data_IF_512054570197
#
_entry.id   IF_512054570197
#
_cell.length_a   1.000
_cell.length_b   1.000
_cell.length_c   1.000
_cell.angle_alpha   90.00
_cell.angle_beta   90.00
_cell.angle_gamma   90.00
#
_symmetry.space_group_name_H-M   'P 1'
#
loop_
_entity.id
_entity.type
_entity.pdbx_description
1 polymer ?
#
# COMPACT_ATOMS: atom_id res chain seq x y z
N UNK A 1 9.55 -55.06 29.49
CA UNK A 1 9.24 -53.47 29.54
C UNK A 1 9.94 -52.88 31.29
N UNK A 2 10.69 -53.62 31.90
CA UNK A 2 11.82 -53.35 33.07
C UNK A 2 12.41 -52.29 32.37
N UNK A 3 13.77 -53.08 31.49
CA UNK A 3 14.39 -52.15 31.43
C UNK A 3 15.05 -51.15 31.03
N UNK A 4 14.06 -50.67 30.15
CA UNK A 4 14.22 -48.92 29.37
C UNK A 4 13.74 -48.22 30.81
N UNK A 5 12.70 -48.96 31.68
CA UNK A 5 12.41 -48.29 32.90
C UNK A 5 13.32 -47.54 33.90
N UNK A 6 14.41 -48.66 34.46
CA UNK A 6 15.47 -48.86 35.00
C UNK A 6 16.37 -47.68 34.26
N UNK A 7 16.80 -48.03 32.95
CA UNK A 7 17.73 -46.94 32.10
C UNK A 7 17.22 -45.54 32.35
N UNK A 8 16.05 -45.26 32.10
CA UNK A 8 15.51 -44.19 32.16
C UNK A 8 15.12 -43.45 33.99
N UNK A 9 15.14 -43.97 34.63
CA UNK A 9 14.95 -43.76 36.04
C UNK A 9 17.08 -43.69 37.02
N UNK A 10 17.08 -44.10 36.26
CA UNK A 10 19.25 -43.92 36.70
C UNK A 10 19.85 -42.63 36.47
N UNK A 11 20.96 -42.63 37.11
CA UNK A 11 21.74 -41.06 36.79
C UNK A 11 21.76 -40.85 35.50
N UNK A 12 22.23 -41.68 34.91
CA UNK A 12 22.22 -41.61 33.27
C UNK A 12 20.54 -41.25 32.15
N UNK A 13 19.99 -41.08 32.85
CA UNK A 13 18.90 -41.13 31.93
C UNK A 13 18.46 -39.59 32.41
N UNK A 14 18.69 -38.91 33.52
CA UNK A 14 18.90 -37.64 33.46
C UNK A 14 19.74 -36.27 32.65
N UNK A 15 21.04 -37.14 32.02
CA UNK A 15 22.04 -36.62 31.58
C UNK A 15 21.49 -36.92 30.09
N UNK A 16 20.60 -38.24 29.56
CA UNK A 16 20.30 -38.26 28.56
C UNK A 16 18.85 -37.64 27.92
N UNK A 17 18.35 -37.17 28.73
CA UNK A 17 17.22 -36.08 28.78
C UNK A 17 17.77 -34.81 28.69
N UNK A 18 18.77 -34.10 29.11
CA UNK A 18 19.69 -32.81 29.16
C UNK A 18 19.67 -32.51 27.81
N UNK A 19 21.20 -33.67 27.16
CA UNK A 19 21.46 -34.40 25.97
C UNK A 19 20.43 -33.44 24.97
N UNK A 20 19.11 -34.06 24.72
CA UNK A 20 18.30 -34.14 24.42
C UNK A 20 17.82 -33.05 23.90
N UNK A 21 17.43 -32.19 25.17
CA UNK A 21 16.63 -31.34 25.39
C UNK A 21 17.86 -29.78 24.69
N UNK A 22 19.13 -30.28 24.79
CA UNK A 22 20.18 -29.31 24.13
C UNK A 22 20.04 -29.60 22.70
N UNK A 23 20.39 -30.55 22.07
CA UNK A 23 20.02 -31.17 20.95
C UNK A 23 18.68 -30.20 20.15
N UNK A 24 17.63 -30.37 20.55
CA UNK A 24 16.60 -30.14 20.29
C UNK A 24 16.63 -28.48 20.05
N UNK A 25 16.81 -27.81 21.43
CA UNK A 25 17.25 -26.05 21.31
C UNK A 25 17.85 -25.62 20.19
N UNK A 26 19.13 -26.67 19.89
CA UNK A 26 20.03 -26.12 19.24
C UNK A 26 19.03 -26.41 17.42
N UNK A 27 18.31 -27.42 17.33
CA UNK A 27 17.70 -28.06 16.15
C UNK A 27 17.02 -27.07 15.67
N UNK A 28 15.66 -26.25 17.18
CA UNK A 28 14.98 -25.32 16.49
C UNK A 28 15.91 -24.12 16.31
N UNK A 29 16.90 -23.20 17.42
CA UNK A 29 17.84 -22.54 17.08
C UNK A 29 17.97 -21.94 15.64
N UNK A 30 18.85 -22.96 14.72
CA UNK A 30 18.98 -23.29 13.28
C UNK A 30 17.81 -22.71 12.37
N UNK A 31 16.49 -23.79 12.66
CA UNK A 31 15.49 -23.48 12.15
C UNK A 31 15.02 -22.25 11.75
N UNK A 32 14.73 -21.35 12.91
CA UNK A 32 14.71 -20.30 13.40
C UNK A 32 15.29 -19.37 12.89
N UNK A 33 16.82 -19.22 13.04
CA UNK A 33 17.83 -18.86 11.77
C UNK A 33 17.35 -18.59 10.89
N UNK A 34 17.71 -20.25 10.12
CA UNK A 34 17.18 -20.25 8.98
C UNK A 34 16.15 -19.79 8.06
N UNK A 35 14.60 -19.57 9.18
CA UNK A 35 13.11 -18.71 8.60
C UNK A 35 13.62 -17.37 8.33
N UNK A 36 14.39 -16.64 9.00
CA UNK A 36 14.71 -15.55 9.36
C UNK A 36 15.38 -14.76 8.20
N UNK A 37 16.44 -15.65 7.82
CA UNK A 37 17.25 -15.69 6.51
C UNK A 37 16.76 -15.21 4.87
N UNK A 38 15.55 -16.11 4.69
CA UNK A 38 15.47 -15.99 3.66
C UNK A 38 13.70 -15.71 3.22
N UNK A 39 13.81 -14.30 3.72
CA UNK A 39 12.12 -14.15 3.36
C UNK A 39 11.93 -13.81 1.96
N UNK A 40 10.24 -14.80 1.83
CA UNK A 40 10.16 -14.74 0.24
C UNK A 40 9.38 -13.71 -0.67
N UNK A 41 10.41 -12.76 -0.64
CA UNK A 41 10.04 -11.30 -1.24
C UNK A 41 10.68 -11.49 -2.41
N UNK A 42 10.14 -11.06 -3.40
CA UNK A 42 10.75 -10.18 -4.76
C UNK A 42 10.34 -8.97 -4.92
N UNK A 43 11.28 -8.24 -5.80
CA UNK A 43 10.79 -7.03 -6.37
C UNK A 43 9.39 -6.88 -7.71
N UNK A 44 9.41 -6.16 -7.78
CA UNK A 44 7.98 -5.94 -8.76
C UNK A 44 8.11 -4.46 -8.94
N UNK A 45 7.76 -3.91 -10.35
CA UNK A 45 7.84 -2.64 -10.72
C UNK A 45 7.34 -2.13 -9.96
N UNK A 46 6.51 -0.67 -9.50
CA UNK A 46 5.91 -0.13 -8.91
C UNK A 46 4.73 0.50 -9.56
N UNK A 47 4.98 0.54 -10.76
CA UNK A 47 3.92 1.03 -11.74
C UNK A 47 3.44 -0.48 -12.46
N UNK A 48 2.58 -0.19 -13.06
CA UNK A 48 2.04 -0.85 -14.26
C UNK A 48 2.18 -0.56 -15.87
N UNK A 49 2.45 -1.20 -16.68
CA UNK A 49 2.83 -0.66 -17.85
C UNK A 49 1.70 0.46 -18.42
N UNK A 50 0.72 0.15 -18.05
CA UNK A 50 -0.18 1.87 -18.44
C UNK A 50 0.11 2.77 -17.70
N UNK A 51 0.53 3.16 -15.98
CA UNK A 51 0.74 3.52 -15.89
C UNK A 51 1.84 4.08 -15.63
N UNK A 52 2.82 3.52 -16.05
CA UNK A 52 4.41 4.26 -16.22
C UNK A 52 4.45 4.95 -17.86
N UNK A 53 3.47 4.42 -18.38
CA UNK A 53 3.34 4.98 -19.92
C UNK A 53 2.47 6.49 -19.68
N UNK A 54 1.65 6.64 -18.71
CA UNK A 54 1.16 7.97 -18.87
C UNK A 54 1.64 8.59 -17.30
N UNK A 55 2.89 8.06 -16.74
CA UNK A 55 3.58 9.05 -15.54
C UNK A 55 4.26 9.38 -16.84
N UNK A 56 5.37 8.68 -17.43
CA UNK A 56 5.90 9.19 -18.66
C UNK A 56 5.86 10.43 -19.13
N UNK A 57 4.35 10.56 -19.78
CA UNK A 57 4.11 11.63 -20.28
C UNK A 57 4.03 12.62 -19.20
N UNK A 58 3.13 12.47 -18.06
CA UNK A 58 2.95 13.60 -16.83
C UNK A 58 4.23 14.15 -16.17
N UNK A 59 4.45 13.62 -15.82
CA UNK A 59 5.80 13.86 -15.35
C UNK A 59 6.64 15.04 -15.38
N UNK A 60 7.16 15.33 -17.02
CA UNK A 60 7.89 16.16 -17.42
C UNK A 60 7.42 17.46 -16.80
N UNK A 61 5.64 17.42 -17.55
CA UNK A 61 4.80 18.64 -17.47
C UNK A 61 4.57 19.01 -16.50
N UNK A 62 4.53 18.00 -15.34
CA UNK A 62 3.68 18.55 -14.18
C UNK A 62 5.28 19.23 -13.20
N UNK A 63 6.32 18.77 -13.70
CA UNK A 63 7.64 19.19 -13.01
C UNK A 63 7.61 20.66 -13.13
N UNK A 64 7.44 20.58 -14.83
CA UNK A 64 7.48 21.87 -15.59
C UNK A 64 6.75 23.29 -14.71
N UNK A 65 5.32 23.07 -14.56
CA UNK A 65 4.05 23.42 -13.70
C UNK A 65 4.59 23.62 -12.49
N UNK A 66 5.48 22.87 -12.00
CA UNK A 66 6.16 23.40 -10.09
C UNK A 66 5.39 22.26 -9.66
N UNK A 67 4.87 20.94 -9.91
CA UNK A 67 4.20 20.15 -9.04
C UNK A 67 5.23 19.12 -8.84
N UNK A 68 4.87 18.16 -7.48
CA UNK A 68 5.53 17.20 -7.42
C UNK A 68 4.33 16.12 -7.67
N UNK A 69 5.12 14.88 -8.18
CA UNK A 69 4.31 13.80 -8.60
C UNK A 69 4.63 12.97 -7.81
N UNK A 70 4.14 11.91 -6.92
CA UNK A 70 4.02 11.28 -5.81
C UNK A 70 3.30 9.92 -6.05
N UNK A 71 3.90 8.37 -6.94
CA UNK A 71 2.84 7.61 -7.58
C UNK A 71 2.73 5.98 -6.32
N UNK A 72 1.65 6.07 -6.66
CA UNK A 72 1.20 4.92 -5.30
C UNK A 72 1.15 5.24 -4.04
N UNK A 73 0.52 6.21 -3.60
CA UNK A 73 0.76 6.57 -2.43
C UNK A 73 -1.02 6.08 -1.88
N UNK A 74 -0.68 5.17 -0.67
CA UNK A 74 -2.22 4.76 0.10
C UNK A 74 -2.25 6.18 0.56
N UNK A 75 -4.26 5.56 0.72
CA UNK A 75 -5.19 6.83 1.33
C UNK A 75 -4.74 6.84 3.22
N UNK A 76 -4.16 5.56 3.44
CA UNK A 76 -3.90 6.41 4.86
C UNK A 76 -2.57 7.26 5.01
N UNK A 77 -1.58 7.19 4.21
CA UNK A 77 -0.52 8.26 4.27
C UNK A 77 -0.91 10.07 4.34
N UNK A 78 -1.97 10.03 3.69
CA UNK A 78 -2.19 11.55 3.74
C UNK A 78 -3.61 11.59 4.07
N UNK A 79 -4.58 10.65 4.62
CA UNK A 79 -6.00 10.69 5.11
C UNK A 79 -5.42 10.68 7.07
N UNK A 80 -6.62 11.32 7.71
CA UNK A 80 -6.68 11.12 8.99
C UNK A 80 -8.36 11.01 9.02
N UNK A 81 -8.59 10.03 9.94
CA UNK A 81 -9.83 9.57 10.20
C UNK A 81 -10.07 10.88 11.56
N UNK A 82 -10.69 11.64 10.89
CA UNK A 82 -11.64 12.93 12.12
C UNK A 82 -13.17 12.39 12.91
N UNK A 83 -13.10 11.68 13.66
CA UNK A 83 -14.13 11.15 14.40
C UNK A 83 -13.53 11.63 15.83
N UNK A 84 -14.74 12.73 16.24
CA UNK A 84 -14.36 13.12 17.96
C UNK A 84 -14.69 11.93 18.36
N UNK A 85 -14.11 12.10 19.35
CA UNK A 85 -13.00 10.16 19.94
C UNK A 85 -14.28 9.67 20.93
N UNK A 86 -15.39 9.61 20.89
CA UNK A 86 -16.13 8.47 21.59
C UNK A 86 -16.19 7.07 21.43
N UNK A 87 -16.08 6.73 20.24
CA UNK A 87 -16.14 5.18 19.50
C UNK A 87 -14.64 4.64 18.96
N UNK A 88 -13.59 4.18 19.90
CA UNK A 88 -12.33 3.61 19.35
C UNK A 88 -13.01 2.38 17.70
N UNK A 89 -14.47 1.95 18.42
CA UNK A 89 -14.70 0.80 17.27
C UNK A 89 -14.96 1.72 16.06
N UNK A 90 -15.69 2.61 15.89
CA UNK A 90 -15.70 3.19 14.60
C UNK A 90 -14.81 4.11 14.09
N UNK A 91 -13.75 4.38 14.80
CA UNK A 91 -12.51 5.13 14.40
C UNK A 91 -11.57 3.57 13.01
N UNK A 92 -11.71 2.84 13.89
CA UNK A 92 -11.11 1.51 13.81
C UNK A 92 -11.81 1.13 12.03
N UNK A 93 -12.85 0.86 12.18
CA UNK A 93 -13.54 0.94 11.24
C UNK A 93 -13.57 1.94 9.72
N UNK A 94 -13.14 3.35 10.08
CA UNK A 94 -13.15 3.91 9.11
C UNK A 94 -11.75 3.91 8.18
N UNK A 95 -11.12 3.90 9.28
CA UNK A 95 -9.84 3.20 8.76
C UNK A 95 -9.49 2.30 8.33
N UNK A 96 -9.84 0.88 8.42
CA UNK A 96 -10.39 -0.13 8.27
C UNK A 96 -10.47 -0.26 6.33
N UNK A 97 -11.38 0.72 5.87
CA UNK A 97 -11.65 0.95 4.69
C UNK A 97 -11.06 1.93 3.54
N UNK A 98 -9.80 2.60 4.20
CA UNK A 98 -8.56 3.16 3.44
C UNK A 98 -7.04 2.53 3.66
N UNK A 99 -7.01 1.86 4.53
CA UNK A 99 -5.09 1.47 4.71
C UNK A 99 -4.78 0.65 4.12
N UNK A 100 -5.58 -0.13 3.11
CA UNK A 100 -5.37 -0.89 1.78
C UNK A 100 -6.01 -0.22 0.49
N UNK A 101 -5.93 0.35 0.57
CA UNK A 101 -6.32 1.49 -0.57
C UNK A 101 -5.26 2.21 -0.87
N UNK A 102 -5.43 2.80 -2.56
CA UNK A 102 -3.80 3.71 -2.87
C UNK A 102 -4.72 4.42 -3.68
N UNK A 103 -4.32 5.81 -4.30
CA UNK A 103 -4.66 6.46 -5.37
C UNK A 103 -2.76 6.55 -6.30
N UNK A 104 -3.60 6.01 -7.45
CA UNK A 104 -2.27 6.14 -8.78
C UNK A 104 -0.87 7.24 -8.73
N UNK A 105 -1.71 7.78 -8.52
CA UNK A 105 -0.56 9.87 -8.31
C UNK A 105 -1.53 10.44 -7.25
N UNK A 106 -0.50 11.11 -6.65
CA UNK A 106 -0.98 12.03 -5.98
C UNK A 106 -0.11 13.13 -6.20
N UNK A 107 -0.49 14.79 -6.57
CA UNK A 107 -0.16 15.56 -7.21
C UNK A 107 -0.06 16.82 -6.19
N UNK A 108 1.35 17.15 -5.15
CA UNK A 108 1.72 18.11 -4.36
C UNK A 108 2.51 19.50 -4.88
N UNK A 109 2.31 20.47 -4.10
CA UNK A 109 2.89 21.52 -4.39
C UNK A 109 4.02 21.38 -3.72
N UNK A 110 5.06 22.27 -3.76
CA UNK A 110 6.94 22.49 -3.17
C UNK A 110 6.75 21.90 -2.18
N UNK A 111 5.51 22.04 -1.07
CA UNK A 111 5.99 21.91 0.72
C UNK A 111 5.23 20.52 0.52
N UNK A 112 5.13 19.40 -0.50
CA UNK A 112 4.25 18.53 -0.26
C UNK A 112 2.67 18.44 0.31
N UNK A 113 2.66 19.34 -0.03
CA UNK A 113 0.49 19.49 0.42
C UNK A 113 0.06 19.05 -0.97
N UNK A 114 -1.01 18.40 -0.62
CA UNK A 114 -1.98 17.64 -1.87
C UNK A 114 -2.42 19.08 -2.55
N UNK A 115 -2.24 18.88 -3.50
CA UNK A 115 -3.25 19.70 -4.42
C UNK A 115 -4.17 18.74 -5.34
N UNK A 116 -4.20 17.44 -5.59
CA UNK A 116 -5.06 16.77 -6.55
C UNK A 116 -4.77 15.28 -6.50
N UNK A 117 -5.55 14.29 -6.81
CA UNK A 117 -5.26 12.94 -6.82
C UNK A 117 -5.32 12.48 -8.31
N UNK A 118 -4.78 11.95 -8.88
CA UNK A 118 -5.05 11.03 -10.23
C UNK A 118 -5.16 9.73 -10.11
N UNK A 119 -6.07 9.03 -10.60
CA UNK A 119 -6.58 7.33 -11.00
C UNK A 119 -6.36 7.25 -12.76
N UNK A 120 -5.87 6.43 -12.65
CA UNK A 120 -6.22 5.84 -14.39
C UNK A 120 -6.55 4.78 -14.97
N UNK A 121 -7.99 5.12 -15.07
CA UNK A 121 -9.13 4.51 -15.59
C UNK A 121 -8.56 3.07 -16.25
N UNK A 122 -8.75 2.01 -15.60
CA UNK A 122 -8.86 1.01 -16.88
C UNK A 122 -10.45 0.28 -17.24
N UNK A 123 -10.43 0.08 -18.31
CA UNK A 123 -12.42 -0.15 -18.74
C UNK A 123 -12.19 -1.68 -18.66
N UNK A 124 -11.24 -2.28 -18.37
CA UNK A 124 -11.27 -3.60 -18.27
C UNK A 124 -11.89 -4.18 -16.60
N UNK A 125 -11.71 -3.36 -15.87
CA UNK A 125 -11.93 -3.59 -14.60
C UNK A 125 -13.44 -3.63 -13.93
N UNK A 126 -14.25 -2.80 -14.69
CA UNK A 126 -15.51 -1.80 -14.05
C UNK A 126 -16.58 -2.87 -13.83
N UNK A 127 -16.53 -4.48 -13.66
CA UNK A 127 -17.45 -5.64 -13.81
C UNK A 127 -17.65 -6.29 -12.21
N UNK A 128 -16.61 -5.88 -10.87
CA UNK A 128 -16.45 -6.16 -9.86
C UNK A 128 -17.09 -5.40 -8.98
N UNK A 129 -18.13 -5.63 -8.26
CA UNK A 129 -18.52 -4.80 -6.90
C UNK A 129 -17.83 -4.23 -6.10
N UNK A 130 -16.74 -4.62 -5.27
CA UNK A 130 -15.67 -4.33 -5.07
C UNK A 130 -15.01 -3.07 -5.24
N UNK A 131 -14.63 -3.32 -6.86
CA UNK A 131 -14.31 -2.00 -7.06
C UNK A 131 -14.53 -0.89 -7.19
N UNK A 132 -16.10 -1.16 -7.84
CA UNK A 132 -17.39 -0.09 -8.23
C UNK A 132 -17.41 0.63 -6.44
N UNK A 133 -17.21 -0.14 -5.59
CA UNK A 133 -17.97 0.28 -4.30
C UNK A 133 -16.70 1.13 -3.46
N UNK A 134 -15.13 0.48 -3.54
CA UNK A 134 -13.64 1.52 -3.75
C UNK A 134 -13.70 2.74 -4.46
N UNK A 135 -14.18 2.85 -5.87
CA UNK A 135 -14.12 4.16 -6.53
C UNK A 135 -15.07 4.67 -6.00
N UNK A 136 -16.64 4.76 -5.65
CA UNK A 136 -17.25 5.01 -5.07
C UNK A 136 -16.62 5.94 -3.76
N UNK A 137 -16.04 4.93 -3.01
CA UNK A 137 -15.58 5.55 -2.12
C UNK A 137 -14.24 6.60 -1.88
N UNK A 138 -13.27 6.82 -2.82
CA UNK A 138 -12.34 7.22 -3.42
C UNK A 138 -12.94 8.68 -3.72
N UNK A 139 -13.90 8.74 -5.02
CA UNK A 139 -14.69 9.76 -5.11
C UNK A 139 -15.26 10.98 -4.09
N UNK A 140 -15.47 10.22 -2.75
CA UNK A 140 -16.89 10.73 -1.82
C UNK A 140 -15.61 10.83 -1.02
N UNK A 141 -14.72 10.88 -0.68
CA UNK A 141 -13.46 11.58 0.46
C UNK A 141 -13.01 12.43 -0.45
N UNK A 142 -12.66 12.24 -1.99
CA UNK A 142 -11.94 13.55 -2.49
C UNK A 142 -13.03 14.91 -2.41
N UNK A 143 -13.87 14.62 -2.46
CA UNK A 143 -15.10 15.44 -2.72
C UNK A 143 -15.46 16.30 -1.11
N UNK A 144 -15.41 15.44 -0.37
CA UNK A 144 -15.49 15.67 1.55
C UNK A 144 -14.00 16.61 1.80
N UNK A 145 -13.15 15.91 1.31
CA UNK A 145 -11.64 17.00 1.57
C UNK A 145 -11.45 18.25 1.13
N UNK A 146 -12.28 18.05 -0.24
CA UNK A 146 -11.90 19.32 -1.14
C UNK A 146 -11.10 19.02 -1.77
N UNK A 147 -10.74 18.66 -2.03
CA UNK A 147 -9.40 17.93 -3.26
C UNK A 147 -9.88 16.95 -4.51
N UNK A 148 -9.55 17.29 -5.47
CA UNK A 148 -10.16 17.17 -7.13
C UNK A 148 -9.10 15.90 -6.84
N UNK A 149 -9.76 15.10 -7.68
CA UNK A 149 -9.72 13.55 -8.10
C UNK A 149 -9.74 13.31 -9.49
N UNK A 150 -8.69 13.63 -10.22
CA UNK A 150 -8.77 13.62 -11.76
C UNK A 150 -9.07 12.08 -12.18
N UNK A 151 -9.94 11.30 -12.67
CA UNK A 151 -10.25 9.82 -13.71
C UNK A 151 -10.05 9.96 -14.77
N UNK A 152 -8.57 9.32 -15.37
CA UNK A 152 -8.13 9.53 -16.70
C UNK A 152 -8.43 8.08 -17.58
N UNK A 153 -9.18 8.04 -17.79
CA UNK A 153 -9.23 6.52 -19.13
C UNK A 153 -8.23 6.30 -19.68
N UNK A 154 -7.51 4.91 -19.71
CA UNK A 154 -6.36 4.43 -20.25
C UNK A 154 -6.56 4.71 -22.08
N UNK A 155 -5.62 5.19 -22.86
CA UNK A 155 -5.43 5.73 -23.67
C UNK A 155 -4.05 5.00 -24.48
N UNK A 156 -4.66 4.80 -25.99
CA UNK A 156 -3.73 4.22 -26.77
C UNK A 156 -3.06 5.33 -28.06
N UNK A 157 -3.62 6.49 -27.36
CA UNK A 157 -3.34 7.92 -28.59
C UNK A 157 -2.23 9.01 -27.91
N UNK A 158 -2.16 8.73 -26.27
CA UNK A 158 -1.40 9.52 -25.53
C UNK A 158 -2.25 10.00 -24.97
N UNK A 159 -1.49 10.82 -23.56
CA UNK A 159 -2.67 11.89 -22.48
C UNK A 159 -2.35 13.15 -22.63
N UNK A 160 -1.57 13.53 -23.99
CA UNK A 160 -1.57 15.29 -23.82
C UNK A 160 -2.39 16.26 -23.85
N UNK A 161 -3.09 15.94 -23.58
CA UNK A 161 -4.90 16.93 -23.67
C UNK A 161 -5.59 16.70 -22.37
N UNK A 162 -5.39 14.83 -21.92
CA UNK A 162 -5.71 15.33 -20.63
C UNK A 162 -4.84 15.65 -19.71
N UNK A 163 -3.48 15.54 -19.85
CA UNK A 163 -2.69 16.12 -18.72
C UNK A 163 -2.64 17.83 -18.64
N UNK A 164 -2.48 18.20 -20.30
CA UNK A 164 -2.60 19.81 -20.32
C UNK A 164 -4.25 20.39 -19.67
N UNK A 165 -5.17 20.16 -19.52
CA UNK A 165 -6.36 20.41 -18.96
C UNK A 165 -6.11 19.62 -17.39
N UNK A 166 -5.65 19.29 -16.83
CA UNK A 166 -5.32 18.78 -15.78
C UNK A 166 -4.80 20.34 -15.07
N UNK A 167 -3.71 20.30 -15.65
CA UNK A 167 -2.30 21.72 -15.55
C UNK A 167 -3.64 22.95 -15.21
N UNK A 168 -4.52 23.20 -16.17
CA UNK A 168 -5.03 24.46 -16.46
C UNK A 168 -6.03 24.22 -15.48
N UNK A 169 -7.13 23.19 -15.23
CA UNK A 169 -7.68 23.15 -14.01
C UNK A 169 -7.22 23.57 -12.66
N UNK A 170 -5.36 23.33 -12.29
CA UNK A 170 -5.11 23.37 -10.91
C UNK A 170 -4.80 25.12 -11.13
N UNK A 171 -4.38 25.46 -12.31
CA UNK A 171 -4.12 26.89 -12.48
C UNK A 171 -5.13 28.01 -12.30
N UNK A 172 -6.30 27.63 -12.68
CA UNK A 172 -7.65 28.15 -12.70
C UNK A 172 -7.40 28.02 -10.94
N UNK A 173 -7.77 27.10 -10.23
CA UNK A 173 -7.88 26.76 -8.76
C UNK A 173 -6.93 27.60 -7.69
N UNK A 174 -5.72 28.06 -8.20
CA UNK A 174 -4.75 28.70 -7.80
C UNK A 174 -3.83 27.94 -6.99
N UNK A 175 -4.16 26.55 -7.19
CA UNK A 175 -3.18 25.25 -6.87
C UNK A 175 -1.72 25.49 -7.65
N UNK A 176 -1.63 26.07 -8.32
CA UNK A 176 -0.35 25.97 -9.09
C UNK A 176 0.07 27.08 -9.41
#
# INVERSE_FOLDING_TARGET
>A
MNAVYEFMSGEYGIWVGIAAAVVIGIVVGIISTYRFRHLPYKKRPLLTNSEYLFWKEMYPKMKKAGVIVCPKVRMEDFLTVDVKSEKKGKRQAYRNRIKSRHIDFILCDKLLNMVAGVELDDKSHKYNASTIEGDALKNQIFKDIGVRLFRIPTSKDGYDEAIEDMINTLRRAGKI
#
